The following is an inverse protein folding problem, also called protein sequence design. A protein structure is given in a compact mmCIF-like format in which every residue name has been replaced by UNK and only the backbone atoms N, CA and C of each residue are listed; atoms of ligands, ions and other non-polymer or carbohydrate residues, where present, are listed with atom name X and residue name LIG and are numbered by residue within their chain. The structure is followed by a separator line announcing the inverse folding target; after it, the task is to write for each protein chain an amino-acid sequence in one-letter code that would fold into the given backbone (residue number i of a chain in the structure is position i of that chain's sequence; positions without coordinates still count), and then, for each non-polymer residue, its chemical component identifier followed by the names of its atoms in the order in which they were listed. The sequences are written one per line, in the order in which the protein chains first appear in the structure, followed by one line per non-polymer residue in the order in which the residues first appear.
data_IF_737330261292
#
_entry.id   IF_737330261292
#
_cell.length_a   1.000
_cell.length_b   1.000
_cell.length_c   1.000
_cell.angle_alpha   90.00
_cell.angle_beta   90.00
_cell.angle_gamma   90.00
#
_symmetry.space_group_name_H-M   'P 1'
#
loop_
_entity.id
_entity.type
_entity.pdbx_description
1 polymer ?
#
# COMPACT_ATOMS: atom_id res chain seq x y z
N UNK A 1 -28.07 13.49 -26.02
CA UNK A 1 -26.95 12.79 -25.09
C UNK A 1 -27.54 11.42 -24.47
N UNK A 2 -26.86 10.11 -25.76
CA UNK A 2 -27.31 8.77 -25.08
C UNK A 2 -26.17 9.36 -23.59
N UNK A 3 -27.00 8.22 -22.73
CA UNK A 3 -26.37 7.90 -21.62
C UNK A 3 -25.20 6.79 -21.65
N UNK A 4 -24.19 7.06 -20.68
CA UNK A 4 -23.44 5.72 -20.81
C UNK A 4 -24.24 4.73 -19.96
N UNK A 5 -24.36 3.10 -20.46
CA UNK A 5 -24.81 2.70 -19.16
C UNK A 5 -23.75 1.81 -18.80
N UNK A 6 -22.30 2.00 -18.64
CA UNK A 6 -21.46 1.17 -18.19
C UNK A 6 -20.07 2.19 -18.00
N UNK A 7 -19.20 2.34 -16.67
CA UNK A 7 -18.16 3.04 -16.75
C UNK A 7 -16.89 2.28 -16.58
N UNK A 8 -15.86 1.88 -16.65
CA UNK A 8 -15.10 0.96 -15.78
C UNK A 8 -13.47 2.17 -16.04
N UNK A 9 -13.56 1.78 -14.42
CA UNK A 9 -11.97 2.82 -13.99
C UNK A 9 -10.69 1.69 -14.22
N UNK A 10 -9.60 1.66 -14.69
CA UNK A 10 -8.74 0.74 -15.09
C UNK A 10 -7.47 1.81 -13.86
N UNK A 11 -6.92 1.32 -12.92
CA UNK A 11 -6.15 1.41 -12.58
C UNK A 11 -4.44 1.05 -12.49
N UNK A 12 -3.79 1.78 -13.05
CA UNK A 12 -2.09 0.65 -13.31
C UNK A 12 -1.61 1.11 -12.29
N UNK A 13 -1.44 0.21 -11.24
CA UNK A 13 -0.60 0.23 -9.72
C UNK A 13 1.00 0.39 -10.22
N UNK A 14 0.94 2.03 -8.97
CA UNK A 14 2.21 2.09 -9.40
C UNK A 14 3.19 2.95 -10.45
N UNK A 15 1.96 3.34 -11.11
CA UNK A 15 2.30 3.59 -12.36
C UNK A 15 2.11 5.31 -12.52
N UNK A 16 3.09 6.30 -11.61
CA UNK A 16 3.00 7.58 -11.88
C UNK A 16 4.01 8.31 -13.10
N UNK A 17 3.08 9.57 -13.64
CA UNK A 17 3.77 9.95 -14.68
C UNK A 17 4.03 11.65 -14.15
N UNK A 18 5.78 11.69 -13.76
CA UNK A 18 6.01 13.14 -12.86
C UNK A 18 5.46 12.85 -11.72
N UNK A 19 6.29 14.16 -11.08
CA UNK A 19 5.43 14.77 -9.32
C UNK A 19 4.66 15.23 -9.22
N UNK A 20 3.64 15.46 -8.25
CA UNK A 20 2.71 16.34 -7.60
C UNK A 20 3.65 17.43 -7.03
N UNK A 21 3.01 18.69 -7.75
CA UNK A 21 3.67 19.93 -6.75
C UNK A 21 3.90 20.46 -5.41
N UNK A 22 3.08 18.91 -4.61
CA UNK A 22 3.26 19.01 -3.51
C UNK A 22 4.50 17.39 -3.17
N UNK A 23 5.60 17.33 -3.65
CA UNK A 23 5.98 16.21 -3.69
C UNK A 23 7.18 16.27 -2.57
N UNK A 24 7.41 17.22 -1.89
CA UNK A 24 8.86 17.34 -1.84
C UNK A 24 8.58 17.42 -0.25
N UNK A 25 7.47 17.65 0.18
CA UNK A 25 6.54 17.12 1.66
C UNK A 25 6.58 15.93 2.19
N UNK A 26 6.96 14.62 0.72
CA UNK A 26 6.82 13.52 1.33
C UNK A 26 7.94 12.81 0.63
N UNK A 27 9.23 13.78 0.66
CA UNK A 27 10.44 13.23 0.32
C UNK A 27 10.64 12.57 -1.40
N UNK A 28 9.34 13.17 -2.16
CA UNK A 28 9.50 12.39 -3.02
C UNK A 28 9.80 13.21 -4.69
N UNK A 29 10.64 14.42 -4.31
CA UNK A 29 11.18 14.74 -5.41
C UNK A 29 11.56 14.62 -6.58
N UNK A 30 11.72 14.52 -7.80
CA UNK A 30 11.50 14.15 -9.35
C UNK A 30 11.50 12.43 -9.41
N UNK A 31 10.61 12.37 -8.93
CA UNK A 31 9.52 10.66 -8.81
C UNK A 31 9.07 10.62 -10.09
N UNK A 32 9.09 10.12 -11.41
CA UNK A 32 8.42 9.79 -12.51
C UNK A 32 8.50 7.74 -13.00
N UNK A 33 7.89 7.48 -12.30
CA UNK A 33 8.25 5.79 -12.51
C UNK A 33 7.73 5.89 -14.16
N UNK A 34 6.83 6.00 -15.05
CA UNK A 34 7.23 5.72 -16.51
C UNK A 34 8.31 6.86 -16.87
N UNK A 35 8.33 7.63 -16.85
CA UNK A 35 9.44 8.18 -17.21
C UNK A 35 10.74 7.54 -17.19
N UNK A 36 10.90 7.22 -15.63
CA UNK A 36 12.44 6.04 -15.61
C UNK A 36 12.07 5.12 -16.21
N UNK A 37 11.11 4.42 -16.92
CA UNK A 37 11.02 3.05 -17.42
C UNK A 37 11.03 3.15 -18.48
N UNK A 38 10.64 4.29 -19.80
CA UNK A 38 11.20 4.80 -20.49
C UNK A 38 12.70 5.16 -20.99
N UNK A 39 13.07 5.84 -19.96
CA UNK A 39 15.07 6.37 -19.79
C UNK A 39 15.46 4.83 -19.82
N UNK A 40 14.97 3.64 -18.94
CA UNK A 40 15.67 2.77 -19.08
C UNK A 40 15.62 1.66 -19.75
N UNK A 41 14.26 1.52 -20.18
CA UNK A 41 14.16 0.54 -21.49
C UNK A 41 14.29 1.14 -23.28
N UNK A 42 14.23 2.15 -23.18
CA UNK A 42 14.42 3.37 -24.61
C UNK A 42 12.66 2.56 -25.08
N UNK A 43 12.23 1.60 -25.29
CA UNK A 43 11.13 1.40 -26.06
C UNK A 43 9.95 0.94 -25.31
N UNK A 44 8.54 1.27 -24.88
CA UNK A 44 7.70 0.02 -24.52
C UNK A 44 6.85 0.01 -25.71
N UNK A 45 6.34 -1.61 -25.55
CA UNK A 45 5.30 -2.08 -26.16
C UNK A 45 4.51 -1.87 -25.80
N UNK A 46 3.45 -0.37 -26.11
CA UNK A 46 2.05 0.04 -25.58
C UNK A 46 1.46 0.44 -26.60
N UNK A 47 1.36 -0.01 -27.53
CA UNK A 47 0.62 0.51 -28.79
C UNK A 47 -1.21 0.96 -28.22
N UNK A 48 -1.68 0.62 -27.89
CA UNK A 48 -2.69 1.09 -27.63
C UNK A 48 -2.93 2.46 -26.62
N UNK A 49 -2.36 2.21 -25.54
CA UNK A 49 -2.40 3.53 -24.65
C UNK A 49 -1.24 4.71 -25.44
N UNK A 50 -0.26 4.48 -26.70
CA UNK A 50 0.42 5.16 -27.21
C UNK A 50 -0.98 6.05 -27.91
N UNK A 51 -1.33 5.15 -28.85
CA UNK A 51 -2.87 5.57 -29.36
C UNK A 51 -3.91 6.53 -28.95
N UNK A 52 -4.60 5.84 -27.53
CA UNK A 52 -4.79 6.93 -26.51
C UNK A 52 -4.52 8.34 -25.91
N UNK A 53 -2.84 7.97 -26.38
CA UNK A 53 -2.80 9.60 -25.61
C UNK A 53 -1.57 9.59 -24.79
N UNK A 54 -1.18 8.61 -24.02
CA UNK A 54 -0.13 8.54 -23.15
C UNK A 54 1.23 9.11 -22.75
N UNK A 55 1.79 8.91 -24.11
CA UNK A 55 2.96 9.43 -24.41
C UNK A 55 2.83 10.64 -24.61
N UNK A 56 1.74 11.30 -24.88
CA UNK A 56 1.57 12.89 -24.45
C UNK A 56 1.50 13.67 -23.35
N UNK A 57 1.14 12.98 -22.16
CA UNK A 57 1.55 13.16 -20.97
C UNK A 57 2.42 13.47 -20.36
N UNK A 58 3.83 12.93 -20.95
CA UNK A 58 5.32 12.97 -20.49
C UNK A 58 6.13 13.38 -22.33
N UNK A 59 7.20 14.05 -21.70
CA UNK A 59 7.69 14.28 -22.51
C UNK A 59 9.40 14.28 -22.05
N UNK A 60 9.93 13.00 -23.00
CA UNK A 60 10.97 12.36 -22.84
C UNK A 60 11.03 10.77 -23.23
N UNK A 61 12.33 10.18 -23.63
CA UNK A 61 12.59 8.74 -23.92
C UNK A 61 12.78 8.79 -25.45
N UNK A 62 12.69 7.92 -26.15
CA UNK A 62 12.83 7.37 -27.51
C UNK A 62 11.43 7.45 -27.97
N UNK A 63 10.19 7.59 -27.62
CA UNK A 63 8.77 7.10 -27.79
C UNK A 63 8.46 8.74 -27.96
N UNK A 64 7.55 8.69 -29.17
CA UNK A 64 6.71 10.27 -29.55
C UNK A 64 5.60 9.71 -28.76
N UNK A 65 4.43 11.32 -28.56
CA UNK A 65 3.31 11.14 -28.50
C UNK A 65 2.43 10.76 -29.65
N UNK A 66 1.21 10.65 -29.68
CA UNK A 66 0.34 11.10 -31.21
C UNK A 66 -0.20 12.23 -31.73
N UNK A 67 -0.35 12.83 -32.92
CA UNK A 67 -0.57 14.21 -32.98
C UNK A 67 -2.32 14.10 -32.64
N UNK A 68 -2.92 12.85 -33.38
CA UNK A 68 -3.86 12.33 -32.94
C UNK A 68 -4.64 11.55 -32.56
N UNK A 69 -4.57 11.61 -31.14
CA UNK A 69 -5.39 10.65 -30.30
C UNK A 69 -6.66 10.21 -30.26
N UNK A 70 -7.29 8.70 -30.02
CA UNK A 70 -7.95 8.33 -30.32
C UNK A 70 -8.82 8.74 -29.06
N UNK A 71 -8.28 9.09 -27.70
CA UNK A 71 -8.36 9.47 -26.66
C UNK A 71 -8.57 10.48 -26.22
N UNK A 72 -8.84 10.82 -24.73
CA UNK A 72 -8.50 11.92 -24.16
C UNK A 72 -7.59 12.05 -23.15
N UNK A 73 -7.06 12.81 -22.48
CA UNK A 73 -5.79 12.54 -21.89
C UNK A 73 -5.66 13.99 -21.25
N UNK A 74 -5.29 13.89 -19.72
CA UNK A 74 -5.69 14.84 -18.90
C UNK A 74 -4.19 14.75 -17.87
N UNK A 75 -3.61 15.37 -16.71
CA UNK A 75 -3.00 15.40 -15.76
C UNK A 75 -3.88 15.96 -14.84
N UNK A 76 -4.46 15.48 -13.56
CA UNK A 76 -4.99 15.34 -12.62
C UNK A 76 -4.66 15.74 -11.17
N UNK A 77 -5.05 17.04 -10.94
CA UNK A 77 -3.89 17.27 -9.64
C UNK A 77 -4.64 16.41 -8.21
N UNK A 78 -4.53 15.34 -7.24
CA UNK A 78 -5.09 15.30 -6.47
C UNK A 78 -5.41 16.60 -5.25
N UNK A 79 -6.84 16.66 -5.14
CA UNK A 79 -7.60 17.64 -3.57
C UNK A 79 -6.80 17.13 -2.03
N UNK A 80 -7.10 16.15 -1.95
CA UNK A 80 -6.78 15.47 -0.43
C UNK A 80 -5.32 15.69 -0.30
N UNK A 81 -5.00 15.91 1.25
CA UNK A 81 -3.82 15.89 1.90
C UNK A 81 -3.45 14.43 2.52
N UNK A 82 -2.51 13.73 1.60
CA UNK A 82 -2.31 12.51 1.97
C UNK A 82 -1.53 11.91 0.71
N UNK A 83 -0.23 10.59 1.27
CA UNK A 83 0.25 9.97 -0.14
C UNK A 83 -0.34 8.68 0.04
N UNK A 84 -0.89 8.12 0.94
CA UNK A 84 -1.63 7.05 1.18
C UNK A 84 -2.17 6.32 0.16
N UNK A 85 -2.01 4.72 -0.32
CA UNK A 85 -2.72 4.05 -1.61
C UNK A 85 -4.76 4.82 -0.92
N UNK A 86 -4.69 4.44 -0.03
CA UNK A 86 -6.35 4.72 -0.04
C UNK A 86 -7.26 6.39 0.08
N UNK A 87 -6.12 7.61 0.19
CA UNK A 87 -6.34 8.73 0.09
C UNK A 87 -6.71 8.79 -1.53
N UNK A 88 -5.56 8.33 -2.40
CA UNK A 88 -5.90 8.49 -3.96
C UNK A 88 -7.04 7.49 -4.19
N UNK A 89 -7.47 6.42 -3.96
CA UNK A 89 -8.29 5.64 -4.34
C UNK A 89 -10.16 6.31 -3.69
N UNK A 90 -9.95 7.07 -2.71
CA UNK A 90 -11.02 7.62 -2.28
C UNK A 90 -11.42 8.98 -2.87
N UNK A 91 -10.45 9.37 -3.10
CA UNK A 91 -10.61 10.61 -4.17
C UNK A 91 -11.09 10.25 -5.54
N UNK A 92 -10.78 9.24 -6.28
CA UNK A 92 -11.11 8.35 -7.38
C UNK A 92 -12.43 8.53 -7.31
N UNK A 93 -12.89 8.07 -6.02
CA UNK A 93 -14.68 7.90 -5.79
C UNK A 93 -15.25 8.86 -5.49
N UNK A 94 -14.56 10.22 -5.09
CA UNK A 94 -15.51 11.42 -4.94
C UNK A 94 -15.58 11.55 -3.15
N UNK A 95 -14.09 11.37 -2.39
CA UNK A 95 -14.44 11.19 -1.21
C UNK A 95 -12.62 12.20 -1.11
N UNK A 96 -13.04 13.48 -0.35
CA UNK A 96 -12.27 14.20 0.03
C UNK A 96 -11.83 14.14 1.33
N UNK A 97 -10.34 14.10 1.81
CA UNK A 97 -9.30 13.86 2.32
C UNK A 97 -9.13 14.62 3.17
N UNK A 98 -9.43 15.78 3.65
CA UNK A 98 -8.82 16.80 4.17
C UNK A 98 -7.48 16.56 5.49
N UNK A 99 -7.56 15.57 6.63
CA UNK A 99 -6.43 15.65 7.07
C UNK A 99 -5.75 13.94 6.56
N UNK A 100 -4.69 13.76 6.25
CA UNK A 100 -4.04 12.89 5.86
C UNK A 100 -4.19 12.02 7.04
N UNK A 101 -3.96 10.40 6.49
CA UNK A 101 -4.03 9.11 7.36
C UNK A 101 -2.46 9.41 8.50
N UNK A 102 -2.27 8.93 9.53
CA UNK A 102 -1.22 8.72 9.99
C UNK A 102 -0.04 7.67 9.42
N UNK A 103 0.94 7.90 9.23
CA UNK A 103 2.08 7.21 8.75
C UNK A 103 2.87 6.66 9.77
N UNK A 104 3.57 5.84 10.51
CA UNK A 104 4.19 5.17 11.42
C UNK A 104 5.73 4.55 10.85
N UNK A 105 6.01 5.29 9.62
CA UNK A 105 7.34 4.64 8.79
C UNK A 105 8.58 4.45 9.79
N UNK A 106 9.01 6.17 10.32
CA UNK A 106 9.73 6.32 10.81
C UNK A 106 10.02 5.84 12.21
N UNK A 107 8.89 5.85 12.85
CA UNK A 107 9.13 5.18 14.38
C UNK A 107 8.54 4.07 14.68
N UNK A 108 7.68 3.19 13.62
CA UNK A 108 6.94 1.95 14.28
C UNK A 108 5.82 2.69 14.99
N UNK A 109 5.30 1.70 15.40
CA UNK A 109 3.52 2.33 16.45
C UNK A 109 4.07 2.63 17.78
N UNK A 110 3.40 3.70 18.35
CA UNK A 110 3.88 3.61 19.53
C UNK A 110 3.74 2.71 20.80
N UNK A 111 4.59 2.93 21.97
CA UNK A 111 4.26 1.76 22.82
C UNK A 111 2.89 1.58 23.31
N UNK A 112 2.49 2.36 23.46
CA UNK A 112 0.65 2.56 24.43
C UNK A 112 0.12 1.63 23.77
N UNK A 113 0.11 1.79 22.01
CA UNK A 113 -0.74 1.02 21.27
C UNK A 113 -0.43 -0.39 20.76
N UNK A 114 1.08 -0.57 20.83
CA UNK A 114 1.78 -2.02 21.19
C UNK A 114 1.30 -3.14 22.43
N UNK A 115 1.49 -2.12 23.72
CA UNK A 115 1.19 -3.04 24.68
C UNK A 115 -0.08 -3.10 24.78
N UNK A 116 -1.25 -1.91 24.53
CA UNK A 116 -2.94 -2.74 24.33
C UNK A 116 -2.90 -3.76 22.98
N UNK A 117 -2.48 -4.31 22.61
CA UNK A 117 -2.60 -4.85 21.32
C UNK A 117 -1.94 -6.17 21.90
N UNK A 118 -1.11 -6.44 23.00
CA UNK A 118 -0.80 -7.37 23.56
C UNK A 118 -1.46 -7.98 24.45
N UNK A 119 -1.72 -7.02 25.07
CA UNK A 119 -2.64 -7.38 26.28
C UNK A 119 -4.02 -8.25 25.74
N UNK A 120 -4.43 -7.58 24.67
CA UNK A 120 -5.78 -7.55 24.26
C UNK A 120 -5.07 -8.88 23.22
N UNK A 121 -4.67 -9.48 22.57
CA UNK A 121 -4.05 -10.56 21.58
C UNK A 121 -3.52 -11.60 22.48
N UNK A 122 -3.19 -11.44 24.11
CA UNK A 122 -2.30 -12.57 24.93
C UNK A 122 -1.15 -13.12 24.11
N UNK A 123 -0.58 -12.01 23.16
CA UNK A 123 0.55 -12.30 22.42
C UNK A 123 1.42 -11.39 22.03
N UNK A 124 2.63 -11.87 22.78
CA UNK A 124 3.97 -10.57 22.67
C UNK A 124 4.22 -10.10 21.14
N UNK A 125 4.73 -9.12 21.07
CA UNK A 125 4.55 -8.52 19.22
C UNK A 125 6.39 -7.96 19.17
N UNK A 126 7.14 -8.60 18.22
CA UNK A 126 7.96 -8.54 17.11
C UNK A 126 7.87 -7.93 16.01
N UNK A 127 9.08 -7.15 15.68
CA UNK A 127 9.23 -6.56 13.87
C UNK A 127 8.95 -4.73 14.86
N UNK A 128 7.49 -4.27 14.74
CA UNK A 128 7.38 -2.85 15.29
C UNK A 128 8.05 -2.02 14.63
N UNK A 129 8.38 -2.46 13.03
CA UNK A 129 9.28 -1.50 12.09
C UNK A 129 8.69 -1.19 10.93
N UNK A 130 9.26 -0.20 9.83
CA UNK A 130 8.09 -0.45 8.76
C UNK A 130 9.60 -1.34 7.91
N UNK A 131 8.88 -2.13 7.09
CA UNK A 131 9.63 -3.00 6.37
C UNK A 131 9.13 -3.22 5.34
N UNK A 132 9.31 -4.59 3.73
CA UNK A 132 8.85 -5.35 3.30
C UNK A 132 8.44 -6.80 3.66
N UNK A 133 7.15 -7.42 3.55
CA UNK A 133 6.83 -8.30 4.07
C UNK A 133 6.96 -9.22 3.71
N UNK A 134 7.92 -9.41 3.11
CA UNK A 134 8.55 -10.66 2.60
C UNK A 134 9.89 -10.60 3.27
N UNK A 135 10.45 -9.53 3.48
CA UNK A 135 11.97 -9.41 4.09
C UNK A 135 11.53 -9.74 5.44
N UNK A 136 10.54 -9.33 6.29
CA UNK A 136 10.13 -9.15 7.61
C UNK A 136 9.35 -10.40 8.28
N UNK A 137 9.13 -11.23 6.99
CA UNK A 137 8.76 -12.88 7.62
C UNK A 137 10.13 -13.50 7.44
N UNK A 138 11.47 -13.65 6.55
CA UNK A 138 12.39 -13.87 6.46
C UNK A 138 13.34 -13.99 7.61
N UNK A 139 13.42 -12.45 8.47
CA UNK A 139 13.68 -11.92 9.57
C UNK A 139 13.50 -12.95 10.83
N UNK A 140 12.11 -12.78 11.21
CA UNK A 140 11.19 -13.20 12.14
C UNK A 140 10.42 -14.15 12.01
N UNK A 141 9.93 -15.16 10.95
CA UNK A 141 9.01 -16.01 11.05
C UNK A 141 9.42 -17.22 11.81
N UNK A 142 11.26 -17.51 11.99
CA UNK A 142 11.47 -18.42 13.03
C UNK A 142 11.20 -18.49 14.48
N UNK A 143 11.41 -17.21 14.64
CA UNK A 143 11.25 -16.70 16.11
C UNK A 143 9.58 -16.41 16.71
N UNK A 144 8.69 -15.93 15.65
CA UNK A 144 7.27 -16.10 15.68
C UNK A 144 6.71 -17.83 15.53
N UNK A 145 7.47 -18.70 14.61
CA UNK A 145 7.16 -19.80 15.27
C UNK A 145 7.55 -20.48 16.50
N UNK A 146 8.50 -20.47 16.97
CA UNK A 146 9.31 -20.80 18.15
C UNK A 146 8.68 -20.21 19.31
N UNK A 147 7.70 -19.02 19.23
CA UNK A 147 7.38 -18.47 20.73
C UNK A 147 5.83 -18.45 20.79
N UNK A 148 5.43 -18.41 19.46
CA UNK A 148 4.33 -18.02 19.14
C UNK A 148 3.66 -16.38 19.48
N UNK A 149 5.30 -15.58 19.23
CA UNK A 149 4.93 -13.96 18.85
C UNK A 149 4.44 -13.36 17.89
N UNK A 150 4.00 -12.47 17.99
CA UNK A 150 3.16 -11.60 16.51
C UNK A 150 3.62 -10.47 16.00
N UNK A 151 4.09 -11.09 14.82
CA UNK A 151 4.91 -10.02 13.71
C UNK A 151 3.96 -9.27 13.18
N UNK A 152 4.53 -7.65 14.18
CA UNK A 152 3.51 -6.43 13.95
C UNK A 152 4.65 -5.51 12.99
N UNK A 153 4.14 -4.83 11.75
CA UNK A 153 5.01 -4.13 11.03
C UNK A 153 4.04 -3.16 10.06
N UNK A 154 4.68 -1.58 9.55
CA UNK A 154 4.27 -0.80 8.62
C UNK A 154 5.21 -0.70 7.05
N UNK A 155 4.63 -0.29 6.22
CA UNK A 155 5.20 0.55 5.66
C UNK A 155 5.22 1.92 4.85
N UNK A 156 5.21 2.23 3.99
CA UNK A 156 5.24 4.00 4.01
C UNK A 156 4.00 4.00 3.70
N UNK A 157 3.03 3.10 3.34
CA UNK A 157 1.56 3.74 4.20
C UNK A 157 0.42 3.87 4.93
N UNK A 158 -0.38 4.17 5.03
CA UNK A 158 -0.99 4.20 6.40
C UNK A 158 -1.86 3.15 6.62
N UNK A 159 -0.97 1.89 7.27
CA UNK A 159 -1.25 0.74 7.30
C UNK A 159 -0.21 0.30 8.64
N UNK A 160 -1.08 -0.75 9.26
CA UNK A 160 -0.88 -1.85 10.57
C UNK A 160 -0.72 -2.98 10.47
N UNK A 161 0.36 -3.72 9.68
CA UNK A 161 0.10 -5.24 9.37
C UNK A 161 0.80 -6.30 10.34
N UNK A 162 -0.20 -7.35 10.10
CA UNK A 162 0.32 -8.11 11.42
C UNK A 162 0.57 -9.28 10.34
N UNK A 163 1.87 -10.09 10.21
CA UNK A 163 2.02 -11.54 9.85
C UNK A 163 1.89 -12.74 10.99
N UNK A 164 1.43 -14.03 10.67
CA UNK A 164 1.28 -14.94 11.20
C UNK A 164 0.89 -16.36 10.46
N UNK A 165 1.68 -17.18 10.82
CA UNK A 165 2.23 -18.61 10.32
C UNK A 165 0.91 -19.44 10.19
N UNK A 166 0.06 -19.77 9.25
CA UNK A 166 -0.89 -20.19 9.20
C UNK A 166 -1.55 -21.65 10.23
N UNK A 167 0.07 -22.60 10.21
CA UNK A 167 0.32 -23.53 10.71
C UNK A 167 0.36 -23.50 12.54
N UNK A 168 0.69 -22.87 12.75
CA UNK A 168 1.96 -22.09 14.22
C UNK A 168 0.68 -21.17 15.04
N UNK A 169 0.23 -19.91 14.71
CA UNK A 169 -0.01 -19.01 14.50
C UNK A 169 -1.78 -19.10 14.72
N UNK A 170 -2.29 -19.79 13.63
CA UNK A 170 -3.23 -20.09 13.47
C UNK A 170 -4.14 -18.98 12.70
N UNK A 171 -4.73 -19.20 11.00
CA UNK A 171 -5.52 -18.07 10.57
C UNK A 171 -6.25 -17.23 10.99
N UNK A 172 -7.42 -18.12 12.03
CA UNK A 172 -8.68 -17.22 13.03
C UNK A 172 -8.17 -16.38 14.03
N UNK A 173 -6.89 -17.22 14.39
CA UNK A 173 -6.05 -16.19 15.66
C UNK A 173 -5.54 -15.16 15.38
N UNK A 174 -5.30 -15.07 13.87
CA UNK A 174 -3.99 -14.00 13.33
C UNK A 174 -5.54 -12.80 12.90
N UNK A 175 -6.41 -13.28 12.40
CA UNK A 175 -7.62 -12.58 11.83
C UNK A 175 -8.65 -11.70 13.20
N UNK A 176 -8.60 -12.49 14.29
CA UNK A 176 -8.68 -12.02 15.69
C UNK A 176 -8.01 -11.07 15.93
N UNK A 177 -6.47 -10.94 15.84
CA UNK A 177 -5.65 -9.96 16.71
C UNK A 177 -5.92 -8.59 15.28
N UNK A 178 -6.19 -9.05 14.15
CA UNK A 178 -6.60 -7.52 13.08
C UNK A 178 -7.85 -7.32 13.69
N UNK A 179 -8.95 -8.15 14.11
CA UNK A 179 -9.53 -7.21 14.35
C UNK A 179 -9.74 -6.16 15.64
N UNK A 180 -8.70 -6.91 16.42
CA UNK A 180 -8.86 -5.93 17.36
C UNK A 180 -7.77 -5.09 17.37
N UNK A 181 -6.59 -5.22 16.43
CA UNK A 181 -5.73 -3.93 16.24
C UNK A 181 -6.72 -3.12 14.93
N UNK A 182 -7.63 -3.27 14.31
CA UNK A 182 -8.89 -2.49 13.74
C UNK A 182 -9.46 -1.40 14.88
N UNK A 183 -9.45 -2.17 16.06
CA UNK A 183 -10.66 -1.09 16.70
C UNK A 183 -9.47 -0.34 17.50
N UNK A 184 -8.71 -0.83 17.89
CA UNK A 184 -7.63 0.07 18.32
C UNK A 184 -7.40 1.00 17.30
N UNK A 185 -7.12 1.16 16.12
CA UNK A 185 -6.55 2.16 15.54
C UNK A 185 -7.91 3.00 14.78
N UNK A 186 -9.27 2.69 14.92
CA UNK A 186 -10.03 3.87 15.44
C UNK A 186 -9.78 5.25 16.05
N UNK A 187 -9.04 5.16 17.11
CA UNK A 187 -8.77 6.31 18.18
C UNK A 187 -8.01 6.87 17.05
N UNK A 188 -8.14 8.56 17.13
CA UNK A 188 -7.28 9.31 16.23
C UNK A 188 -6.47 9.20 16.36
N UNK A 189 -5.29 9.12 18.16
CA UNK A 189 -4.08 9.32 18.04
C UNK A 189 -3.25 7.85 17.57
N UNK A 190 -4.10 7.05 16.71
CA UNK A 190 -3.36 5.31 16.42
C UNK A 190 -3.95 5.33 15.09
N UNK A 191 -4.65 6.02 14.42
CA UNK A 191 -5.73 6.38 13.54
C UNK A 191 -4.52 5.71 12.01
N UNK A 192 -4.81 4.40 11.28
CA UNK A 192 -4.38 4.03 10.13
C UNK A 192 -5.30 3.44 9.20
N UNK A 193 -5.46 3.65 7.78
CA UNK A 193 -6.06 3.85 6.73
C UNK A 193 -6.41 1.98 7.21
N UNK A 194 -5.07 1.32 6.97
CA UNK A 194 -5.96 -0.20 6.51
C UNK A 194 -5.14 -0.99 8.20
N UNK A 195 -5.76 -1.96 8.61
CA UNK A 195 -5.09 -3.01 8.83
C UNK A 195 -5.05 -4.17 8.44
N UNK A 196 -4.28 -5.20 7.91
CA UNK A 196 -3.90 -6.06 7.09
C UNK A 196 -3.20 -7.36 7.87
N UNK A 197 -4.09 -8.81 7.73
CA UNK A 197 -3.76 -10.03 8.03
C UNK A 197 -2.82 -10.50 6.58
N UNK A 198 -1.55 -10.79 6.99
CA UNK A 198 -0.74 -11.54 6.02
C UNK A 198 0.00 -12.39 6.76
N UNK A 199 -1.26 -13.73 6.35
CA UNK A 199 -0.69 -15.07 6.72
C UNK A 199 0.49 -15.30 5.88
N UNK A 200 1.21 -16.67 6.27
CA UNK A 200 2.31 -17.52 5.37
C UNK A 200 2.59 -18.66 6.23
N UNK A 201 3.45 -19.26 5.35
CA UNK A 201 3.90 -20.91 5.60
C UNK A 201 5.30 -20.88 5.26
N UNK A 202 5.17 -22.40 6.02
CA UNK A 202 7.24 -22.39 5.91
C UNK A 202 7.17 -22.92 7.56
N UNK A 203 8.69 -23.39 7.70
CA UNK A 203 9.11 -23.82 8.69
C UNK A 203 10.22 -22.89 9.06
N UNK A 204 11.02 -22.51 8.14
CA UNK A 204 12.58 -22.00 8.41
C UNK A 204 12.73 -20.84 7.23
N UNK A 205 13.70 -19.80 7.45
CA UNK A 205 14.25 -18.99 6.12
C UNK A 205 14.33 -20.06 5.15
N UNK A 206 14.15 -18.85 4.30
CA UNK A 206 13.96 -19.23 2.71
C UNK A 206 13.17 -20.13 1.98
N UNK A 207 11.78 -20.93 3.24
CA UNK A 207 10.90 -21.55 3.00
C UNK A 207 9.33 -20.84 3.02
N UNK A 208 9.58 -19.50 3.86
CA UNK A 208 8.65 -19.06 3.83
C UNK A 208 7.78 -18.31 2.70
N UNK A 209 6.52 -18.62 2.61
CA UNK A 209 5.70 -18.18 1.38
C UNK A 209 4.19 -17.28 1.97
N UNK A 210 4.04 -16.54 1.33
CA UNK A 210 2.33 -15.60 1.95
C UNK A 210 1.42 -16.87 1.21
N UNK A 211 0.63 -16.53 1.68
CA UNK A 211 -0.73 -17.37 1.14
C UNK A 211 -1.20 -16.32 0.71
N UNK A 212 -2.59 -17.25 0.08
CA UNK A 212 -3.70 -16.33 -0.58
C UNK A 212 -4.88 -15.90 0.31
N UNK A 213 -5.05 -16.24 2.05
CA UNK A 213 -5.54 -15.90 2.68
C UNK A 213 -5.50 -14.35 3.29
N UNK A 214 -4.88 -13.40 2.55
CA UNK A 214 -4.51 -12.15 3.24
C UNK A 214 -6.07 -12.13 3.78
N UNK A 215 -6.15 -10.52 4.05
CA UNK A 215 -7.60 -10.06 4.35
C UNK A 215 -7.10 -8.65 4.65
N UNK A 216 -7.83 -7.73 4.64
CA UNK A 216 -8.05 -5.81 4.66
C UNK A 216 -8.98 -5.69 5.52
N UNK A 217 -8.62 -5.28 6.78
CA UNK A 217 -9.70 -4.48 7.43
C UNK A 217 -9.34 -2.80 7.09
N UNK A 218 -10.09 -2.12 6.27
CA UNK A 218 -10.18 -0.51 5.74
C UNK A 218 -11.47 -0.32 6.82
N UNK A 219 -11.06 1.40 7.00
CA UNK A 219 -12.16 2.09 7.55
C UNK A 219 -13.25 1.58 6.53
N UNK A 220 -14.38 2.35 7.46
CA UNK A 220 -15.36 2.10 6.51
C UNK A 220 -15.93 3.54 6.56
#
# INVERSE_FOLDING_TARGET
MEAYKRVFVIVLDSLGIGAMPDSEKFRDKGVDTFGHILDKMGTLKIPNLQKLGMLNLHKGGNMEGVEKPIGRYMRIGEASNGKDTMTGHWEMMGIYTPKPFKTFTETGFPKELIDELEKRCHKRVIGNKSASGTEIIEELGEEEINTGAMIVYTSADSVLQICGNEETFDLQNLYHCCEIARELTLKDEWRVGRVIARPYVGRKKGEFKRTSNRHDYALK
#
